data_IF_185787414982
#
_entry.id   IF_185787414982
#
_cell.length_a   1.000
_cell.length_b   1.000
_cell.length_c   1.000
_cell.angle_alpha   90.00
_cell.angle_beta   90.00
_cell.angle_gamma   90.00
#
_symmetry.space_group_name_H-M   'P 1'
#
loop_
_entity.id
_entity.type
_entity.pdbx_description
1 polymer ?
#
# COMPACT_ATOMS: atom_id res chain seq x y z
N UNK A 1 3.46 -0.82 -11.41
CA UNK A 1 2.67 -1.29 -10.74
C UNK A 1 3.79 -0.76 -9.55
N UNK A 2 3.00 -0.02 -8.42
CA UNK A 2 3.42 0.31 -7.49
C UNK A 2 3.03 -0.19 -6.20
N UNK A 3 4.01 -1.72 -5.60
CA UNK A 3 3.45 -2.08 -4.19
C UNK A 3 4.28 -1.74 -3.00
N UNK A 4 3.54 -1.77 -1.49
CA UNK A 4 4.55 -1.86 -0.61
C UNK A 4 5.08 -2.92 -0.56
N UNK A 5 6.64 -2.49 -0.06
CA UNK A 5 7.45 -3.29 0.33
C UNK A 5 7.64 -3.80 2.17
N UNK A 6 7.01 -4.89 2.08
CA UNK A 6 6.78 -5.48 3.01
C UNK A 6 7.69 -6.20 3.90
N UNK A 7 8.50 -6.14 3.58
CA UNK A 7 9.84 -6.99 3.68
C UNK A 7 10.67 -5.55 5.00
N UNK A 8 10.38 -4.31 4.44
CA UNK A 8 10.16 -3.43 5.77
C UNK A 8 9.01 -3.34 6.96
N UNK A 9 9.86 -2.86 7.96
CA UNK A 9 8.89 -3.04 9.32
C UNK A 9 7.92 -2.05 8.79
N UNK A 10 8.39 -1.23 8.81
CA UNK A 10 6.73 0.11 9.20
C UNK A 10 5.94 -0.20 7.73
N UNK A 11 6.21 -0.58 6.57
CA UNK A 11 5.43 -0.62 5.51
C UNK A 11 4.81 -1.95 5.85
N UNK A 12 5.29 -2.87 6.61
CA UNK A 12 4.93 -4.06 6.70
C UNK A 12 3.19 -3.56 8.14
N UNK A 13 4.04 -2.79 8.58
CA UNK A 13 2.61 -2.38 10.22
C UNK A 13 1.49 -1.75 9.43
N UNK A 14 2.16 -0.65 8.30
CA UNK A 14 1.15 0.10 7.77
C UNK A 14 0.05 -1.07 6.67
N UNK A 15 0.67 -2.17 6.31
CA UNK A 15 -0.06 -2.87 5.47
C UNK A 15 -1.05 -3.81 6.28
N UNK A 16 -0.45 -4.19 7.66
CA UNK A 16 -1.35 -4.79 8.36
C UNK A 16 -2.44 -3.56 9.20
N UNK A 17 -2.45 -2.41 9.24
CA UNK A 17 -3.37 -1.43 9.41
C UNK A 17 -4.56 -0.94 8.28
N UNK A 18 -4.07 -1.69 7.16
CA UNK A 18 -5.13 -1.38 5.65
C UNK A 18 -6.22 -2.51 5.68
N UNK A 19 -5.16 -3.98 6.00
CA UNK A 19 -5.91 -4.98 6.26
C UNK A 19 -7.22 -5.11 7.13
N UNK A 20 -7.02 -4.75 8.61
CA UNK A 20 -7.82 -4.42 9.53
C UNK A 20 -8.94 -4.04 9.05
N UNK A 21 -9.14 -3.09 8.54
CA UNK A 21 -10.00 -1.74 8.42
C UNK A 21 -10.75 -2.03 6.64
N UNK A 22 -10.11 -2.59 5.65
CA UNK A 22 -10.44 -3.07 4.27
C UNK A 22 -12.15 -3.60 4.26
N UNK A 23 -12.79 -2.87 3.49
CA UNK A 23 -14.48 -3.24 4.01
C UNK A 23 -14.65 -4.13 2.24
N UNK A 24 -13.87 -4.48 1.72
CA UNK A 24 -13.34 -5.56 0.45
C UNK A 24 -11.94 -6.01 0.29
N UNK A 25 -12.47 -6.86 -0.88
CA UNK A 25 -11.16 -7.91 -1.41
C UNK A 25 -10.23 -6.96 -2.61
N UNK A 26 -10.47 -6.15 -2.78
CA UNK A 26 -9.65 -5.17 -3.68
C UNK A 26 -8.28 -5.32 -3.83
N UNK A 27 -7.58 -5.59 -3.06
CA UNK A 27 -6.15 -5.52 -2.42
C UNK A 27 -5.92 -6.98 -2.70
N UNK A 28 -6.80 -7.98 -2.65
CA UNK A 28 -6.43 -9.40 -2.60
C UNK A 28 -6.58 -9.63 -4.32
N UNK A 29 -7.62 -8.80 -5.00
CA UNK A 29 -8.23 -9.14 -6.24
C UNK A 29 -6.98 -8.54 -7.20
N UNK A 30 -6.32 -7.26 -6.70
CA UNK A 30 -4.98 -6.92 -7.51
C UNK A 30 -4.45 -7.07 -7.08
N UNK A 31 -3.67 -8.15 -6.26
CA UNK A 31 -2.67 -9.38 -6.16
C UNK A 31 -2.83 -10.61 -7.16
N UNK A 32 -3.85 -11.07 -7.43
CA UNK A 32 -4.13 -12.11 -8.08
C UNK A 32 -4.21 -11.87 -9.61
N UNK A 33 -4.75 -10.36 -10.19
CA UNK A 33 -4.53 -10.10 -11.20
C UNK A 33 -3.02 -10.11 -11.34
N UNK A 34 -2.19 -9.44 -10.81
CA UNK A 34 -0.54 -9.00 -10.70
C UNK A 34 0.12 -10.84 -11.47
N UNK A 35 -0.28 -11.65 -10.45
CA UNK A 35 -0.22 -13.23 -10.63
C UNK A 35 -0.18 -13.88 -11.93
N UNK A 36 -1.69 -13.36 -12.64
CA UNK A 36 -2.53 -13.55 -13.61
C UNK A 36 -1.56 -13.01 -14.87
N UNK A 37 -1.41 -11.85 -14.73
CA UNK A 37 -0.56 -10.82 -15.89
C UNK A 37 0.94 -11.43 -15.79
N UNK A 38 1.62 -12.06 -14.54
CA UNK A 38 3.30 -12.42 -15.12
C UNK A 38 2.99 -13.65 -15.45
N UNK A 39 2.01 -14.50 -15.25
CA UNK A 39 1.94 -16.10 -15.96
C UNK A 39 1.06 -15.29 -17.60
N UNK A 40 1.12 -14.83 -18.24
CA UNK A 40 1.11 -14.55 -19.71
C UNK A 40 1.99 -14.93 -20.30
N UNK A 41 2.00 -16.21 -21.63
CA UNK A 41 3.23 -15.87 -22.40
C UNK A 41 3.21 -14.68 -23.40
N UNK A 42 4.51 -14.56 -23.33
CA UNK A 42 5.29 -13.76 -23.76
C UNK A 42 5.94 -12.43 -23.21
N UNK A 43 6.30 -12.32 -21.65
CA UNK A 43 6.41 -11.74 -21.20
C UNK A 43 8.38 -11.33 -21.31
N UNK A 44 8.63 -10.48 -21.98
CA UNK A 44 10.18 -10.41 -22.15
C UNK A 44 11.02 -9.65 -21.18
N UNK A 45 10.32 -9.04 -20.26
CA UNK A 45 11.85 -8.59 -19.19
C UNK A 45 10.46 -7.70 -18.05
N UNK A 46 11.03 -7.80 -16.86
CA UNK A 46 10.38 -7.63 -15.51
C UNK A 46 11.36 -6.82 -14.34
N UNK A 47 11.80 -5.76 -14.30
CA UNK A 47 12.39 -5.19 -13.58
C UNK A 47 11.22 -4.15 -12.74
N UNK A 48 12.29 -4.39 -10.93
CA UNK A 48 11.92 -3.72 -10.11
C UNK A 48 12.53 -2.63 -9.69
N UNK A 49 12.07 -2.07 -9.34
CA UNK A 49 12.93 -0.62 -8.46
C UNK A 49 12.07 -0.30 -7.43
N UNK A 50 13.31 0.17 -6.27
CA UNK A 50 12.73 0.39 -4.63
C UNK A 50 12.73 2.10 -5.04
N UNK A 51 11.78 2.44 -3.91
CA UNK A 51 11.92 3.56 -3.89
C UNK A 51 10.85 3.86 -2.35
N UNK A 52 10.54 5.23 -1.79
CA UNK A 52 10.36 5.12 -0.36
C UNK A 52 8.81 6.06 -0.57
N UNK A 53 8.18 6.40 -0.19
CA UNK A 53 7.31 7.46 -0.08
C UNK A 53 6.84 8.48 1.44
N UNK A 54 7.19 9.69 1.27
CA UNK A 54 7.38 10.05 2.70
C UNK A 54 6.31 10.73 3.33
N UNK A 55 5.60 10.78 4.44
CA UNK A 55 4.37 10.84 4.64
C UNK A 55 4.30 11.83 6.14
N UNK A 56 4.07 12.88 5.85
CA UNK A 56 3.48 14.00 7.18
C UNK A 56 1.82 13.01 7.88
N UNK A 57 1.76 13.61 8.78
CA UNK A 57 0.75 13.37 9.31
C UNK A 57 -0.76 13.29 8.65
N UNK A 58 -0.71 14.39 8.14
CA UNK A 58 -2.02 14.72 7.61
C UNK A 58 -2.06 14.58 5.91
N UNK A 59 -0.96 14.08 5.52
CA UNK A 59 -0.53 13.46 4.51
C UNK A 59 -1.06 11.68 4.37
N UNK A 60 -0.80 11.39 5.62
CA UNK A 60 -1.69 10.04 6.00
C UNK A 60 -3.28 9.85 5.97
N UNK A 61 -3.43 10.66 6.78
CA UNK A 61 -4.97 10.81 6.95
C UNK A 61 -5.70 10.71 5.45
N UNK A 62 -4.61 11.60 4.47
CA UNK A 62 -5.49 11.71 3.03
C UNK A 62 -4.63 10.74 2.07
N UNK A 63 -4.60 9.93 3.07
CA UNK A 63 -3.86 8.35 2.15
C UNK A 63 -5.08 7.56 2.36
N UNK A 64 -5.59 7.34 3.80
CA UNK A 64 -6.76 6.47 4.59
C UNK A 64 -7.59 7.20 4.02
N UNK A 65 -8.08 8.11 3.55
CA UNK A 65 -9.67 8.62 3.81
C UNK A 65 -9.92 8.83 1.94
N UNK A 66 -9.26 8.27 0.82
CA UNK A 66 -9.29 8.27 -0.50
C UNK A 66 -9.71 7.09 -1.04
N UNK A 67 -8.92 5.73 -0.52
CA UNK A 67 -9.69 4.32 -1.17
C UNK A 67 -10.98 3.61 -0.61
N UNK A 68 -11.21 3.59 -1.72
CA UNK A 68 -12.89 3.32 -1.79
C UNK A 68 -13.22 1.72 -0.76
N UNK A 69 -12.13 1.21 -0.55
CA UNK A 69 -11.87 -0.38 0.31
C UNK A 69 -11.55 -0.04 1.72
N UNK A 70 -11.90 1.06 1.78
CA UNK A 70 -11.50 1.97 3.48
C UNK A 70 -12.50 2.64 4.23
N UNK A 71 -13.26 2.36 5.12
CA UNK A 71 -14.26 3.15 5.90
C UNK A 71 -13.98 4.72 6.04
N UNK A 72 -15.01 5.62 5.52
CA UNK A 72 -14.18 6.93 5.20
C UNK A 72 -15.42 7.67 5.89
N UNK A 73 -16.55 7.00 6.23
CA UNK A 73 -17.40 7.69 7.41
C UNK A 73 -17.62 6.57 8.92
N UNK A 74 -18.34 7.32 9.74
CA UNK A 74 -19.17 6.68 10.64
C UNK A 74 -17.81 6.47 11.63
N UNK A 75 -18.11 5.18 12.77
CA UNK A 75 -17.20 4.70 13.56
C UNK A 75 -15.74 4.06 13.59
N UNK A 76 -16.37 3.48 12.24
CA UNK A 76 -15.10 2.69 11.65
C UNK A 76 -13.95 3.51 11.27
N UNK A 77 -14.40 4.66 10.54
CA UNK A 77 -13.26 5.89 9.73
C UNK A 77 -13.04 6.76 11.36
N UNK A 78 -13.42 6.46 12.29
CA UNK A 78 -12.58 7.10 13.56
C UNK A 78 -11.51 6.35 14.13
N UNK A 79 -12.04 4.88 14.08
CA UNK A 79 -11.04 4.04 14.42
C UNK A 79 -10.11 3.98 13.71
N UNK A 80 -10.21 4.08 12.60
CA UNK A 80 -9.06 3.56 11.50
C UNK A 80 -8.04 5.17 11.73
N UNK A 81 -8.40 6.21 11.55
CA UNK A 81 -7.95 7.52 11.88
C UNK A 81 -7.05 7.35 13.07
N UNK A 82 -7.39 6.77 14.32
CA UNK A 82 -7.29 6.62 15.49
C UNK A 82 -6.06 5.50 15.56
N UNK A 83 -6.02 4.46 14.79
CA UNK A 83 -4.83 3.72 14.73
C UNK A 83 -4.18 4.04 13.59
N UNK A 84 -4.22 4.64 12.86
CA UNK A 84 -3.45 5.28 11.68
C UNK A 84 -2.71 6.40 12.96
N UNK A 85 -2.81 7.30 13.63
CA UNK A 85 -2.26 7.98 14.38
C UNK A 85 -1.20 6.83 15.11
N UNK A 86 -1.44 6.17 15.92
CA UNK A 86 -0.72 5.54 16.73
C UNK A 86 0.10 4.41 16.12
N UNK A 87 -0.39 4.52 14.57
CA UNK A 87 1.08 3.65 13.73
C UNK A 87 2.00 4.41 13.06
N UNK A 88 1.82 6.21 13.44
CA UNK A 88 2.55 7.31 13.13
C UNK A 88 3.30 7.45 14.18
N UNK A 89 2.87 7.53 15.52
CA UNK A 89 3.89 8.39 16.37
C UNK A 89 4.88 7.58 16.87
N UNK A 90 5.41 6.08 16.57
CA UNK A 90 6.40 5.11 17.18
C UNK A 90 6.90 4.98 15.93
N UNK A 91 6.76 5.37 14.56
CA UNK A 91 7.70 5.08 13.07
C UNK A 91 8.22 6.77 12.82
N UNK A 92 7.45 7.46 12.80
CA UNK A 92 7.63 9.01 12.82
C UNK A 92 8.90 9.66 13.12
N UNK A 93 9.79 10.05 12.14
CA UNK A 93 10.78 10.95 12.73
C UNK A 93 11.21 12.28 11.87
N UNK A 94 10.77 13.17 12.76
CA UNK A 94 11.00 14.48 12.54
C UNK A 94 9.46 14.76 11.84
N UNK A 95 8.11 14.39 12.13
CA UNK A 95 7.45 14.23 11.69
C UNK A 95 6.88 13.44 10.29
N UNK A 96 7.75 13.12 9.94
CA UNK A 96 7.65 12.15 8.78
C UNK A 96 7.75 10.64 9.47
N UNK A 97 6.56 9.56 8.47
CA UNK A 97 7.00 8.62 8.28
C UNK A 97 7.61 8.15 6.74
N UNK A 98 8.30 7.18 6.84
CA UNK A 98 9.02 6.53 5.31
C UNK A 98 8.35 5.44 5.16
N UNK A 99 7.61 4.66 3.83
CA UNK A 99 7.10 3.96 3.31
C UNK A 99 8.11 3.44 2.43
N UNK A 100 8.58 2.17 2.34
CA UNK A 100 9.01 1.24 1.60
C UNK A 100 8.28 0.59 0.84
N UNK A 101 8.46 0.79 -0.40
CA UNK A 101 7.81 0.89 -1.82
C UNK A 101 8.39 -0.15 -2.89
N UNK A 102 8.09 -0.49 -3.67
CA UNK A 102 8.60 -0.94 -5.23
C UNK A 102 7.96 -1.17 -6.09
N UNK A 103 8.25 -0.91 -7.30
CA UNK A 103 7.90 -0.45 -8.43
C UNK A 103 8.17 -1.72 -9.53
N UNK A 104 7.27 -2.60 -9.96
CA UNK A 104 7.40 -3.82 -11.16
C UNK A 104 7.08 -3.10 -12.28
N UNK A 105 8.15 -3.07 -13.37
CA UNK A 105 7.71 -2.81 -14.88
C UNK A 105 7.77 -4.27 -15.22
N UNK A 106 6.72 -4.21 -16.18
CA UNK A 106 6.97 -5.88 -17.24
C UNK A 106 6.83 -5.58 -18.26
N UNK A 107 7.40 -5.58 -19.13
CA UNK A 107 7.62 -5.86 -20.41
C UNK A 107 6.97 -7.07 -21.35
N UNK A 108 5.64 -7.25 -22.21
CA UNK A 108 5.29 -8.03 -22.61
C UNK A 108 5.33 -7.46 -24.28
N UNK A 109 5.76 -8.71 -25.08
CA UNK A 109 5.79 -8.71 -26.51
C UNK A 109 4.43 -9.61 -26.98
N UNK A 110 3.89 -8.97 -27.61
CA UNK A 110 2.44 -9.66 -27.85
C UNK A 110 3.22 -10.59 -29.39
N UNK A 111 2.70 -12.03 -29.73
CA UNK A 111 2.99 -12.02 -30.98
C UNK A 111 2.12 -11.82 -32.04
#
# INVERSE_FOLDING_TARGET
LNERDERDPVSAAYGDLVRRFATDDTEAQRMASIVRFKALPGIVSERVFSSEQRLGQSDLHALIDSPSYLPNAGEAATRLRSDADAFFRPVAQQGVVRLALHTIVVRVQLP
#
